data_IF_624042049400
#
_entry.id   IF_624042049400
#
_cell.length_a   1.000
_cell.length_b   1.000
_cell.length_c   1.000
_cell.angle_alpha   90.00
_cell.angle_beta   90.00
_cell.angle_gamma   90.00
#
_symmetry.space_group_name_H-M   'P 1'
#
loop_
_entity.id
_entity.type
_entity.pdbx_description
1 polymer ?
#
# COMPACT_ATOMS: atom_id res chain seq x y z
N UNK A 1 -28.73 -51.82 5.05
CA UNK A 1 -28.68 -50.29 6.19
C UNK A 1 -27.43 -50.12 6.05
N UNK A 2 -25.95 -50.96 6.32
CA UNK A 2 -25.19 -50.83 6.44
C UNK A 2 -23.97 -50.34 5.16
N UNK A 3 -24.49 -50.31 3.85
CA UNK A 3 -23.51 -49.81 2.71
C UNK A 3 -24.02 -48.13 2.49
N UNK A 4 -25.18 -47.86 3.03
CA UNK A 4 -25.31 -46.69 2.43
C UNK A 4 -24.65 -45.57 3.31
N UNK A 5 -24.59 -46.01 4.58
CA UNK A 5 -23.52 -45.52 5.22
C UNK A 5 -21.93 -45.32 5.02
N UNK A 6 -21.55 -46.45 4.63
CA UNK A 6 -20.02 -46.65 4.32
C UNK A 6 -19.88 -45.83 3.09
N UNK A 7 -20.67 -45.88 2.01
CA UNK A 7 -20.87 -44.67 0.47
C UNK A 7 -20.76 -43.21 1.03
N UNK A 8 -22.11 -42.44 1.97
CA UNK A 8 -21.50 -41.17 2.60
C UNK A 8 -20.09 -41.10 3.18
N UNK A 9 -19.57 -41.88 4.52
CA UNK A 9 -18.34 -41.88 4.77
C UNK A 9 -17.13 -41.79 3.73
N UNK A 10 -17.02 -42.72 1.95
CA UNK A 10 -16.43 -42.42 1.48
C UNK A 10 -16.38 -41.18 0.50
N UNK A 11 -17.90 -40.78 0.40
CA UNK A 11 -18.07 -39.20 -0.02
C UNK A 11 -17.50 -38.36 0.93
N UNK A 12 -17.49 -38.05 1.78
CA UNK A 12 -17.40 -37.05 2.98
C UNK A 12 -15.51 -37.00 3.02
N UNK A 13 -14.99 -38.23 3.16
CA UNK A 13 -13.59 -37.88 3.37
C UNK A 13 -12.57 -37.62 1.44
N UNK A 14 -13.70 -38.04 0.71
CA UNK A 14 -13.02 -37.67 -1.14
C UNK A 14 -13.27 -35.74 -0.97
N UNK A 15 -14.26 -35.20 -0.07
CA UNK A 15 -14.82 -33.95 -0.30
C UNK A 15 -13.82 -32.88 1.40
N UNK A 16 -13.80 -33.72 1.89
CA UNK A 16 -13.47 -33.09 3.50
C UNK A 16 -12.29 -33.25 3.44
N UNK A 17 -11.46 -34.45 3.29
CA UNK A 17 -9.73 -34.73 2.93
C UNK A 17 -9.16 -33.86 2.24
N UNK A 18 -9.16 -33.49 0.84
CA UNK A 18 -8.35 -32.39 0.52
C UNK A 18 -8.27 -31.33 1.17
N UNK A 19 -9.69 -31.20 1.39
CA UNK A 19 -9.98 -29.39 2.31
C UNK A 19 -9.31 -29.26 3.70
N UNK A 20 -8.83 -30.69 4.34
CA UNK A 20 -8.43 -30.59 5.65
C UNK A 20 -6.45 -30.66 5.35
N UNK A 21 -6.78 -31.24 4.42
CA UNK A 21 -5.19 -31.45 3.99
C UNK A 21 -4.55 -30.02 3.42
N UNK A 22 -5.92 -29.14 3.25
CA UNK A 22 -4.90 -28.16 2.09
C UNK A 22 -5.22 -26.50 3.86
N UNK A 23 -5.78 -27.16 4.52
CA UNK A 23 -6.07 -26.21 5.94
C UNK A 23 -4.85 -26.69 6.94
N UNK A 24 -4.01 -27.69 6.30
CA UNK A 24 -2.77 -28.04 7.21
C UNK A 24 -1.49 -27.39 6.52
N UNK A 25 -1.60 -27.97 4.94
CA UNK A 25 -0.40 -27.52 4.24
C UNK A 25 -0.19 -25.92 4.06
N UNK A 26 -1.35 -25.07 4.09
CA UNK A 26 -2.03 -24.11 3.80
C UNK A 26 -1.53 -22.83 5.09
N UNK A 27 -2.68 -23.33 6.06
CA UNK A 27 -2.84 -22.95 7.46
C UNK A 27 -3.83 -21.43 6.98
N UNK A 28 -4.85 -21.29 8.07
CA UNK A 28 -5.44 -19.94 8.23
C UNK A 28 -4.45 -18.84 8.29
N UNK A 29 -3.35 -18.77 9.04
CA UNK A 29 -2.43 -17.82 9.60
C UNK A 29 -0.72 -17.73 8.25
N UNK A 30 -1.23 -18.12 6.99
CA UNK A 30 -0.51 -18.09 5.69
C UNK A 30 -0.04 -16.37 5.93
N UNK A 31 0.99 -16.05 6.60
CA UNK A 31 1.76 -14.90 6.74
C UNK A 31 2.22 -14.62 5.34
N UNK A 32 1.40 -13.37 4.45
CA UNK A 32 2.04 -13.36 3.29
C UNK A 32 2.98 -12.24 3.67
N UNK A 33 4.68 -12.78 3.62
CA UNK A 33 5.71 -12.23 4.36
C UNK A 33 6.35 -11.54 3.46
N UNK A 34 5.69 -9.83 3.34
CA UNK A 34 6.46 -9.68 2.19
C UNK A 34 8.21 -9.60 2.33
N UNK A 35 8.60 -10.59 1.26
CA UNK A 35 10.12 -10.45 1.17
C UNK A 35 10.57 -9.81 1.33
N UNK A 36 11.63 -9.05 2.16
CA UNK A 36 12.16 -8.15 2.93
C UNK A 36 13.44 -8.65 1.23
N UNK A 37 13.02 -7.25 0.23
CA UNK A 37 13.75 -7.13 -1.27
C UNK A 37 15.15 -6.79 -0.49
N UNK A 38 15.91 -7.34 -1.36
CA UNK A 38 17.33 -7.03 -0.90
C UNK A 38 17.86 -6.04 -0.66
N UNK A 39 18.30 -5.27 -0.19
CA UNK A 39 19.10 -3.99 0.09
C UNK A 39 19.22 -3.32 -1.24
N UNK A 40 18.85 -2.34 -2.14
CA UNK A 40 19.04 -1.87 -3.41
C UNK A 40 20.21 -0.83 -2.62
N UNK A 41 21.01 -0.97 -2.03
CA UNK A 41 22.74 -0.57 -2.44
C UNK A 41 23.10 -0.17 -3.90
N UNK A 42 22.00 0.31 -4.47
CA UNK A 42 22.40 0.35 -6.07
C UNK A 42 23.36 0.41 -6.61
N UNK A 43 24.50 0.17 -6.86
CA UNK A 43 25.67 0.41 -7.52
C UNK A 43 25.53 2.28 -8.74
N UNK A 44 26.60 2.87 -8.69
CA UNK A 44 25.85 3.87 -9.10
C UNK A 44 24.85 4.32 -10.75
N UNK A 45 23.77 4.37 -10.66
CA UNK A 45 23.27 3.90 -11.88
C UNK A 45 23.74 4.70 -13.09
N UNK A 46 24.29 3.95 -14.31
CA UNK A 46 24.81 5.00 -15.11
C UNK A 46 23.16 5.49 -16.18
N UNK A 47 23.41 6.60 -16.21
CA UNK A 47 22.31 7.40 -16.62
C UNK A 47 22.29 7.40 -18.32
N UNK A 48 21.93 5.95 -18.76
CA UNK A 48 21.96 6.37 -20.27
C UNK A 48 21.43 7.34 -21.02
N UNK A 49 20.38 7.52 -20.63
CA UNK A 49 19.81 8.81 -20.81
C UNK A 49 19.20 10.16 -19.92
N UNK A 50 19.62 11.44 -20.10
CA UNK A 50 19.13 12.44 -19.28
C UNK A 50 18.14 13.64 -20.18
N UNK A 51 16.73 13.42 -19.57
CA UNK A 51 15.99 14.76 -20.29
C UNK A 51 15.81 15.80 -19.35
N UNK A 52 16.91 17.21 -19.26
CA UNK A 52 17.35 17.69 -19.01
C UNK A 52 15.54 18.90 -18.62
N UNK A 53 14.59 18.87 -19.32
CA UNK A 53 13.62 19.62 -20.08
C UNK A 53 12.59 19.01 -18.44
N UNK A 54 12.52 18.14 -17.88
CA UNK A 54 11.94 17.69 -16.66
C UNK A 54 11.82 18.17 -15.56
N UNK A 55 12.45 18.95 -15.03
CA UNK A 55 12.76 19.94 -14.42
C UNK A 55 11.80 21.25 -14.66
N UNK A 56 11.89 21.92 -15.73
CA UNK A 56 11.11 22.70 -16.01
C UNK A 56 9.50 22.78 -15.85
N UNK A 57 8.86 21.75 -15.82
CA UNK A 57 7.63 21.58 -16.07
C UNK A 57 7.42 20.30 -14.38
N UNK A 58 8.25 20.29 -13.85
CA UNK A 58 7.75 19.54 -12.45
C UNK A 58 8.04 20.40 -10.96
N UNK A 59 7.41 20.32 -10.42
CA UNK A 59 7.88 21.08 -9.01
C UNK A 59 8.10 20.25 -7.57
N UNK A 60 9.08 20.18 -7.05
CA UNK A 60 9.14 19.39 -5.94
C UNK A 60 8.71 19.41 -4.58
N UNK A 61 7.30 18.54 -4.54
CA UNK A 61 6.71 18.62 -2.98
C UNK A 61 6.95 17.82 -1.79
N UNK A 62 6.86 18.49 -0.87
CA UNK A 62 7.62 17.39 0.53
C UNK A 62 8.88 17.21 0.51
N UNK A 63 9.91 17.76 -0.29
CA UNK A 63 11.16 17.53 0.08
C UNK A 63 11.40 17.43 1.88
N UNK A 64 12.31 16.35 2.29
CA UNK A 64 12.83 16.55 3.39
C UNK A 64 11.65 16.36 4.70
N UNK A 65 10.28 16.05 4.40
CA UNK A 65 9.35 15.99 5.28
C UNK A 65 8.38 14.91 4.64
N UNK A 66 8.85 14.21 3.72
CA UNK A 66 7.67 12.81 3.31
C UNK A 66 9.08 11.86 3.41
N UNK A 67 9.36 10.67 4.52
CA UNK A 67 9.86 9.84 4.58
C UNK A 67 9.24 8.83 4.07
N UNK A 68 10.35 8.13 2.85
CA UNK A 68 9.69 7.16 1.92
C UNK A 68 8.23 7.37 1.46
N UNK A 69 7.62 8.44 1.12
CA UNK A 69 6.17 8.17 0.48
C UNK A 69 6.01 7.22 -0.25
N UNK A 70 4.76 6.67 0.00
CA UNK A 70 4.16 5.96 -0.96
C UNK A 70 2.54 6.03 -1.40
N UNK A 71 2.35 5.48 -2.77
CA UNK A 71 0.94 6.14 -3.43
C UNK A 71 0.57 7.27 -2.96
N UNK A 72 -0.56 8.23 -4.22
CA UNK A 72 -0.98 9.38 -3.77
C UNK A 72 -2.61 8.98 -3.71
N UNK A 73 -3.23 9.66 -3.15
CA UNK A 73 -4.94 10.32 -3.16
C UNK A 73 -4.75 11.51 -2.90
N UNK A 74 -5.88 12.18 -4.26
CA UNK A 74 -5.94 13.33 -4.38
C UNK A 74 -7.62 13.56 -3.69
N UNK A 75 -7.50 14.55 -3.14
CA UNK A 75 -8.65 14.99 -2.61
C UNK A 75 -8.85 16.55 -4.02
N UNK A 76 -9.98 16.37 -4.63
CA UNK A 76 -10.20 17.82 -5.37
C UNK A 76 -10.84 18.35 -4.58
N UNK A 77 -12.16 18.95 -3.63
CA UNK A 77 -12.71 19.63 -3.10
C UNK A 77 -11.72 20.62 -2.20
N UNK A 78 -10.39 19.52 -1.11
CA UNK A 78 -9.57 20.16 -0.66
C UNK A 78 -8.55 20.87 -1.30
N UNK A 79 -7.97 20.60 -2.60
CA UNK A 79 -7.05 20.52 -2.98
C UNK A 79 -5.50 20.34 -2.98
N UNK A 80 -6.02 18.79 -1.95
CA UNK A 80 -4.80 18.40 -1.64
C UNK A 80 -4.41 16.65 -1.91
N UNK A 81 -2.93 16.63 -1.65
CA UNK A 81 -2.74 15.33 -2.20
C UNK A 81 -2.38 14.23 -0.08
N UNK A 82 -3.01 13.37 -0.51
CA UNK A 82 -2.40 12.36 0.58
C UNK A 82 -1.67 11.13 0.52
N UNK A 83 -0.53 10.95 1.04
CA UNK A 83 0.43 10.01 1.21
C UNK A 83 0.56 9.30 2.32
N UNK A 84 1.17 7.88 2.01
CA UNK A 84 1.48 6.97 2.93
C UNK A 84 3.01 7.49 3.42
N UNK A 85 3.38 7.03 4.34
CA UNK A 85 5.15 7.40 4.75
C UNK A 85 5.39 6.32 5.94
N UNK A 86 6.81 5.69 5.51
CA UNK A 86 7.48 4.78 5.77
C UNK A 86 7.76 4.59 7.76
N UNK A 87 7.31 5.85 8.14
CA UNK A 87 7.24 6.34 9.61
C UNK A 87 5.70 5.63 10.45
N UNK A 88 4.44 5.06 9.50
CA UNK A 88 3.27 4.66 9.41
C UNK A 88 2.04 5.95 9.55
N UNK A 89 2.58 7.72 8.98
CA UNK A 89 1.87 8.53 9.38
C UNK A 89 1.29 8.71 7.64
N UNK A 90 0.23 8.68 7.31
CA UNK A 90 -0.92 9.38 6.22
C UNK A 90 -0.37 10.81 6.40
N UNK A 91 0.34 11.55 5.90
CA UNK A 91 0.45 13.31 5.49
C UNK A 91 0.05 13.64 4.56
N UNK A 92 -0.91 14.80 4.43
CA UNK A 92 -1.28 15.89 3.82
C UNK A 92 -0.67 16.96 3.61
N UNK A 93 -0.65 16.67 1.99
CA UNK A 93 0.27 17.99 1.02
C UNK A 93 -0.94 18.60 0.80
N UNK A 94 -0.84 19.61 1.35
CA UNK A 94 -2.00 20.75 0.78
C UNK A 94 -0.51 21.64 -0.99
N UNK A 95 -1.86 21.28 -1.75
CA UNK A 95 -1.36 22.05 -3.51
C UNK A 95 -1.38 23.61 -3.10
N UNK A 96 -0.88 24.57 -3.18
CA UNK A 96 -1.24 25.52 -3.28
C UNK A 96 -1.88 25.93 -4.54
N UNK A 97 -2.86 26.29 -4.14
CA UNK A 97 -4.05 26.93 -5.26
C UNK A 97 -3.36 28.37 -5.45
N UNK A 98 -2.36 28.39 -6.28
CA UNK A 98 -2.45 29.90 -7.45
C UNK A 98 -1.50 31.16 -6.48
N UNK A 99 -1.14 31.41 -5.26
CA UNK A 99 -0.96 32.22 -4.27
C UNK A 99 1.25 32.02 -4.32
N UNK A 100 1.75 33.12 -5.22
CA UNK A 100 3.03 32.59 -5.37
C UNK A 100 3.69 33.03 -4.23
N UNK A 101 4.23 31.52 -3.97
CA UNK A 101 5.20 32.32 -2.48
C UNK A 101 5.33 31.57 -1.52
N UNK A 102 3.90 31.03 -1.45
CA UNK A 102 3.84 30.33 -0.16
C UNK A 102 4.36 28.58 -0.38
N UNK A 103 5.34 27.80 1.02
CA UNK A 103 5.86 26.44 0.84
C UNK A 103 4.20 25.68 0.61
N UNK A 104 4.60 24.80 0.30
CA UNK A 104 3.50 23.85 0.23
C UNK A 104 3.78 23.40 1.07
N UNK A 105 2.06 23.47 2.24
CA UNK A 105 2.46 22.66 3.60
C UNK A 105 1.84 21.30 3.88
N UNK A 106 3.22 20.52 4.18
CA UNK A 106 2.85 18.98 4.96
C UNK A 106 2.58 19.07 6.15
N UNK A 107 1.36 18.15 6.40
CA UNK A 107 1.20 18.07 7.71
C UNK A 107 0.97 16.61 8.17
N UNK A 108 0.89 16.16 9.59
CA UNK A 108 0.37 15.00 10.01
C UNK A 108 -1.04 14.45 9.89
N UNK A 109 -1.66 13.99 9.14
CA UNK A 109 -2.75 13.83 9.31
C UNK A 109 -3.53 12.60 9.70
N UNK A 110 -2.99 11.78 10.18
CA UNK A 110 -3.60 10.45 11.01
C UNK A 110 -2.22 9.68 10.88
N UNK A 111 -2.06 8.61 12.03
CA UNK A 111 -1.40 7.57 12.18
C UNK A 111 -1.91 6.48 12.16
N UNK A 112 -1.40 5.60 10.73
CA UNK A 112 -2.20 4.25 10.98
C UNK A 112 -1.10 3.14 11.54
N UNK A 113 0.15 3.94 12.00
CA UNK A 113 1.20 2.32 12.11
C UNK A 113 1.48 1.92 11.03
N UNK A 114 2.72 0.78 11.11
CA UNK A 114 3.06 -0.34 9.87
C UNK A 114 3.36 0.68 8.90
N UNK A 115 3.56 0.32 7.61
CA UNK A 115 4.22 0.63 6.55
C UNK A 115 2.57 1.05 5.87
N UNK A 116 2.43 2.02 4.97
CA UNK A 116 1.10 2.22 4.52
C UNK A 116 1.92 1.94 3.09
N UNK A 117 1.24 1.05 2.26
CA UNK A 117 1.28 1.48 0.36
C UNK A 117 0.20 1.60 -0.73
N UNK A 118 -0.74 1.86 0.23
CA UNK A 118 -2.24 2.04 -1.04
C UNK A 118 -3.30 2.55 -0.45
N UNK A 119 -3.51 3.95 -0.80
CA UNK A 119 -4.75 4.56 -1.04
C UNK A 119 -5.66 5.13 -1.61
N UNK A 120 -6.54 5.12 -1.10
CA UNK A 120 -7.49 5.38 -2.41
C UNK A 120 -8.90 6.18 -1.58
N UNK A 121 -9.48 7.29 -1.95
CA UNK A 121 -10.69 7.74 -1.74
C UNK A 121 -11.96 6.95 -2.36
N UNK A 122 -13.03 6.99 -1.18
CA UNK A 122 -14.43 6.79 -1.68
C UNK A 122 -14.91 7.28 -2.22
N UNK A 123 -15.99 6.86 -2.89
CA UNK A 123 -17.10 8.24 -3.68
C UNK A 123 -18.24 9.12 -2.02
N UNK A 124 -18.14 8.28 -0.99
CA UNK A 124 -18.07 9.39 0.27
C UNK A 124 -17.15 10.10 0.90
N UNK A 125 -15.61 10.16 0.53
CA UNK A 125 -14.47 10.84 0.78
C UNK A 125 -14.05 10.26 2.28
N UNK A 126 -14.58 8.78 2.21
CA UNK A 126 -13.70 8.53 3.10
C UNK A 126 -12.11 7.86 2.74
N UNK A 127 -10.91 7.75 3.43
CA UNK A 127 -9.62 7.80 2.96
C UNK A 127 -9.23 6.11 2.85
N UNK A 128 -9.22 5.17 2.30
CA UNK A 128 -8.86 3.95 2.27
C UNK A 128 -7.28 3.92 2.28
N UNK A 129 -6.75 3.05 3.43
CA UNK A 129 -5.44 2.56 3.49
C UNK A 129 -5.33 1.24 3.58
N UNK A 130 -4.23 1.03 2.63
CA UNK A 130 -3.75 -0.35 2.64
C UNK A 130 -2.40 -0.67 3.48
N UNK A 131 -2.22 -1.19 4.59
CA UNK A 131 -0.71 -1.16 4.78
C UNK A 131 -0.22 -3.07 4.70
N UNK A 132 1.25 -3.12 4.41
CA UNK A 132 1.96 -3.66 4.16
C UNK A 132 2.27 -4.98 5.63
N UNK A 133 2.53 -4.21 6.63
CA UNK A 133 2.56 -4.76 8.21
C UNK A 133 2.10 -4.41 8.97
N UNK A 134 0.87 -5.70 9.07
CA UNK A 134 0.23 -5.41 10.87
C UNK A 134 -0.12 -6.74 11.76
#
# INVERSE_FOLDING_TARGET
MLEGKRSLWAAALLVVGPLLVAVVLYGPDGDIIAEKLPGYGSPPMVVRRRNERVGEWVERVGEGSLLGPEDLAYDAEEGALYTGCADGWIRKVAAVSGEEGRPLAVTNFSYVGGRPLGLAFTPQKELIVCDSLK
#
